data_IF_182305831008
#
_entry.id   IF_182305831008
#
_cell.length_a   1.000
_cell.length_b   1.000
_cell.length_c   1.000
_cell.angle_alpha   90.00
_cell.angle_beta   90.00
_cell.angle_gamma   90.00
#
_symmetry.space_group_name_H-M   'P 1'
#
loop_
_entity.id
_entity.type
_entity.pdbx_description
1 polymer ?
#
# COMPACT_ATOMS: atom_id res chain seq x y z
N UNK A 1 -2.66 8.65 27.12
CA UNK A 1 -2.46 9.03 25.13
C UNK A 1 -3.08 9.07 24.37
N UNK A 2 -3.91 9.80 23.17
CA UNK A 2 -4.46 9.21 22.22
C UNK A 2 -3.16 9.60 21.31
N UNK A 3 -3.00 8.20 20.54
CA UNK A 3 -2.08 8.61 19.69
C UNK A 3 -2.51 9.24 17.96
N UNK A 4 -2.04 10.44 18.30
CA UNK A 4 -1.96 11.34 16.92
C UNK A 4 -1.99 10.29 15.53
N UNK A 5 -3.37 9.84 14.77
CA UNK A 5 -3.12 9.19 13.12
C UNK A 5 -1.71 9.41 12.78
N UNK A 6 -1.09 8.63 11.60
CA UNK A 6 0.25 8.80 11.48
C UNK A 6 0.18 9.33 9.68
N UNK A 7 -1.62 8.87 9.44
CA UNK A 7 -2.43 9.56 8.03
C UNK A 7 -1.38 8.70 7.40
N UNK A 8 -1.06 7.38 7.55
CA UNK A 8 -1.01 6.33 6.44
C UNK A 8 -2.10 5.34 6.81
N UNK A 9 -2.33 4.56 5.75
CA UNK A 9 -3.37 3.02 5.57
C UNK A 9 -2.20 2.39 4.61
N UNK A 10 -3.02 0.85 5.53
CA UNK A 10 -2.26 -0.34 5.59
C UNK A 10 -3.46 -0.96 4.26
N UNK A 11 -3.25 -1.42 2.93
CA UNK A 11 -4.20 -1.73 1.97
C UNK A 11 -3.67 -3.25 1.73
N UNK A 12 -4.53 -3.97 1.64
CA UNK A 12 -4.23 -5.58 1.34
C UNK A 12 -4.74 -5.82 0.13
N UNK A 13 -3.96 -5.76 -0.84
CA UNK A 13 -4.58 -5.48 -2.47
C UNK A 13 -3.98 -6.93 -2.76
N UNK A 14 -4.73 -7.63 -4.08
CA UNK A 14 -4.35 -8.42 -5.06
C UNK A 14 -4.75 -7.82 -6.04
N UNK A 15 -3.53 -8.12 -6.72
CA UNK A 15 -3.63 -7.21 -8.65
C UNK A 15 -2.54 -8.65 -9.53
N UNK A 16 -2.55 -7.92 -10.36
CA UNK A 16 -2.01 -9.12 -11.51
C UNK A 16 -0.31 -7.88 -12.13
N UNK A 17 0.16 -8.26 -12.52
CA UNK A 17 1.54 -7.83 -12.95
C UNK A 17 0.95 -7.72 -14.40
N UNK A 18 0.85 -5.83 -14.99
CA UNK A 18 1.16 -6.08 -16.58
C UNK A 18 2.52 -5.91 -17.18
N UNK A 19 2.14 -5.25 -18.34
CA UNK A 19 3.28 -5.60 -18.73
C UNK A 19 4.07 -4.13 -18.74
N UNK A 20 3.81 -3.22 -18.30
CA UNK A 20 4.41 -1.91 -17.58
C UNK A 20 5.21 -2.63 -16.48
N UNK A 21 4.52 -3.60 -15.59
CA UNK A 21 5.50 -3.92 -14.35
C UNK A 21 6.95 -4.36 -14.31
N UNK A 22 7.23 -4.20 -12.64
CA UNK A 22 8.62 -5.05 -12.50
C UNK A 22 9.01 -6.38 -12.40
N UNK A 23 7.64 -6.64 -12.02
CA UNK A 23 7.26 -8.02 -11.84
C UNK A 23 7.22 -8.63 -13.35
N UNK A 24 6.90 -10.51 -13.04
CA UNK A 24 6.69 -11.25 -14.25
C UNK A 24 5.18 -10.62 -15.19
N UNK A 25 4.93 -10.13 -15.92
CA UNK A 25 3.89 -10.21 -16.73
C UNK A 25 2.72 -11.01 -16.36
N UNK A 26 1.68 -10.76 -16.25
CA UNK A 26 0.33 -11.98 -16.11
C UNK A 26 0.23 -12.59 -15.07
N UNK A 27 1.18 -12.26 -13.94
CA UNK A 27 1.16 -13.44 -12.97
C UNK A 27 0.31 -12.63 -11.67
N UNK A 28 -0.60 -13.04 -10.60
CA UNK A 28 -0.53 -12.50 -9.67
C UNK A 28 -0.67 -12.28 -8.37
N UNK A 29 -0.63 -11.43 -7.82
CA UNK A 29 0.34 -11.35 -6.11
C UNK A 29 0.10 -10.71 -5.61
N UNK A 30 -0.12 -10.75 -4.33
CA UNK A 30 -0.46 -9.97 -3.15
C UNK A 30 0.17 -8.65 -2.64
N UNK A 31 0.06 -7.90 -2.55
CA UNK A 31 0.71 -6.86 -2.11
C UNK A 31 0.31 -6.31 -0.83
N UNK A 32 0.98 -5.56 -0.06
CA UNK A 32 0.44 -4.80 1.20
C UNK A 32 0.93 -3.66 0.82
N UNK A 33 0.07 -2.88 0.45
CA UNK A 33 0.01 -1.18 -0.02
C UNK A 33 -0.09 -0.03 1.48
N UNK A 34 1.19 0.85 1.29
CA UNK A 34 1.19 1.97 2.11
C UNK A 34 0.36 2.92 1.68
N UNK A 35 -0.56 3.41 1.97
CA UNK A 35 -0.77 5.11 1.03
C UNK A 35 -1.14 6.15 2.04
N UNK A 36 -0.57 7.05 1.91
CA UNK A 36 -0.92 8.31 2.87
C UNK A 36 -2.34 8.63 2.14
N UNK A 37 -3.22 9.46 3.58
CA UNK A 37 -4.02 9.85 3.47
C UNK A 37 -4.54 10.45 4.70
N UNK A 38 -6.30 11.17 4.32
CA UNK A 38 -6.54 11.75 5.77
C UNK A 38 -7.79 10.67 6.23
N UNK A 39 -8.20 10.16 5.05
CA UNK A 39 -9.30 9.24 5.56
C UNK A 39 -9.45 7.53 4.46
N UNK A 40 -9.80 6.91 4.67
CA UNK A 40 -9.70 5.67 4.52
C UNK A 40 -10.05 5.41 2.47
N UNK A 41 -11.14 6.52 2.42
CA UNK A 41 -11.59 6.94 0.78
C UNK A 41 -10.64 7.33 0.56
N UNK A 42 -9.30 8.71 1.18
CA UNK A 42 -8.68 8.78 0.32
C UNK A 42 -7.36 8.34 -0.04
N UNK A 43 -6.90 7.53 0.87
CA UNK A 43 -5.82 6.42 0.64
C UNK A 43 -6.14 5.11 -0.04
N UNK A 44 -7.09 5.06 -0.18
CA UNK A 44 -7.89 3.82 -1.10
C UNK A 44 -7.67 4.36 -2.75
N UNK A 45 -8.07 5.70 -2.72
CA UNK A 45 -7.81 6.61 -4.28
C UNK A 45 -6.44 6.50 -4.27
N UNK A 46 -5.69 7.11 -3.35
CA UNK A 46 -3.77 7.31 -3.76
C UNK A 46 -3.47 5.90 -3.52
N UNK A 47 -3.88 4.59 -3.08
CA UNK A 47 -3.40 3.43 -3.31
C UNK A 47 -4.18 2.82 -4.90
N UNK A 48 -5.06 3.30 -5.24
CA UNK A 48 -5.52 3.10 -6.47
C UNK A 48 -4.34 3.59 -8.07
N UNK A 49 -4.35 4.98 -7.41
CA UNK A 49 -3.20 5.46 -8.30
C UNK A 49 -2.24 5.07 -8.35
N UNK A 50 -1.31 4.25 -7.11
CA UNK A 50 -0.27 4.09 -6.76
C UNK A 50 -0.21 2.96 -7.81
N UNK A 51 -0.95 1.79 -7.91
CA UNK A 51 -0.99 1.07 -8.39
C UNK A 51 -1.23 0.94 -9.84
N UNK A 52 -2.05 1.73 -10.38
CA UNK A 52 -2.00 1.73 -11.88
C UNK A 52 -0.92 2.55 -12.43
N UNK A 53 -0.27 3.49 -12.09
CA UNK A 53 1.00 4.24 -12.15
C UNK A 53 2.70 2.87 -12.23
N UNK A 54 2.38 2.24 -10.94
CA UNK A 54 3.29 0.89 -11.21
C UNK A 54 2.94 -0.32 -12.59
N UNK A 55 1.92 -0.07 -13.43
CA UNK A 55 1.71 -0.95 -14.06
C UNK A 55 0.95 -2.10 -13.50
N UNK A 56 0.26 -2.12 -11.81
CA UNK A 56 -0.75 -3.39 -11.68
C UNK A 56 -2.20 -3.13 -12.13
N UNK A 57 -2.81 -4.45 -12.70
CA UNK A 57 -3.68 -4.28 -13.54
C UNK A 57 -4.80 -5.29 -12.52
N UNK A 58 -5.83 -5.20 -13.05
CA UNK A 58 -6.88 -6.05 -12.16
C UNK A 58 -6.74 -5.85 -10.31
N UNK A 59 -6.41 -4.92 -10.07
CA UNK A 59 -5.75 -4.59 -8.96
C UNK A 59 -7.36 -4.50 -7.78
N UNK A 60 -7.30 -5.14 -6.88
CA UNK A 60 -8.84 -5.44 -5.79
C UNK A 60 -8.10 -5.23 -4.14
N UNK A 61 -8.50 -4.02 -4.04
CA UNK A 61 -8.24 -4.02 -2.38
C UNK A 61 -9.11 -4.66 -1.56
N UNK A 62 -8.75 -5.57 -0.46
CA UNK A 62 -9.83 -6.38 -0.28
C UNK A 62 -9.54 -5.93 1.40
N UNK A 63 -9.30 -5.32 2.01
CA UNK A 63 -8.87 -4.80 2.86
C UNK A 63 -8.23 -3.01 3.54
N UNK A 64 -8.50 -2.40 3.72
CA UNK A 64 -8.02 -1.17 4.66
C UNK A 64 -8.01 -0.75 5.93
N UNK A 65 -6.90 -0.47 6.84
CA UNK A 65 -6.77 0.42 8.20
C UNK A 65 -6.02 1.06 7.95
N UNK A 66 -6.28 2.27 9.22
CA UNK A 66 -5.13 3.28 9.70
C UNK A 66 -4.70 2.98 10.47
N UNK A 67 -3.10 3.30 9.92
CA UNK A 67 -2.08 2.94 11.08
C UNK A 67 -2.38 4.50 12.11
N UNK A 68 -2.78 3.85 13.45
CA UNK A 68 -3.08 4.79 14.59
C UNK A 68 -1.80 4.49 15.38
N UNK A 69 -1.02 3.99 15.72
CA UNK A 69 0.33 3.74 16.27
C UNK A 69 1.42 3.18 15.31
N UNK A 70 2.09 4.44 14.75
CA UNK A 70 3.72 4.27 14.13
C UNK A 70 4.47 3.06 15.24
N UNK A 71 4.46 2.99 16.41
CA UNK A 71 5.51 2.32 17.36
C UNK A 71 5.28 1.09 17.31
N UNK A 72 3.82 0.46 17.18
CA UNK A 72 3.40 -0.47 17.21
C UNK A 72 3.66 -1.17 15.72
N UNK A 73 4.19 -0.75 14.65
CA UNK A 73 4.50 -1.24 13.46
C UNK A 73 5.69 -1.98 13.17
N UNK A 74 5.20 -3.28 12.43
CA UNK A 74 6.58 -3.73 12.80
C UNK A 74 7.95 -3.00 12.36
N UNK A 75 9.16 -3.50 12.72
CA UNK A 75 10.43 -3.17 12.14
C UNK A 75 10.85 -3.06 10.51
N UNK A 76 10.29 -4.37 10.43
CA UNK A 76 10.97 -4.31 8.58
C UNK A 76 9.49 -3.43 7.97
N UNK A 77 8.52 -3.43 8.41
CA UNK A 77 7.56 -2.55 7.85
C UNK A 77 7.51 -1.28 8.32
N UNK A 78 8.53 -0.60 9.19
CA UNK A 78 8.78 0.74 9.22
C UNK A 78 9.29 1.43 8.20
N UNK A 79 10.08 1.04 7.30
CA UNK A 79 11.07 1.43 6.36
C UNK A 79 9.79 1.76 5.36
N UNK A 80 9.20 1.08 5.34
CA UNK A 80 8.09 1.38 4.05
C UNK A 80 7.00 1.99 4.35
N UNK A 81 6.56 2.22 5.43
CA UNK A 81 5.67 3.42 5.82
C UNK A 81 6.51 4.72 6.05
N UNK A 82 7.36 4.81 6.07
CA UNK A 82 8.20 5.72 6.10
C UNK A 82 8.38 6.42 4.81
N UNK A 83 8.43 5.48 3.76
CA UNK A 83 8.52 5.47 2.39
C UNK A 83 6.56 6.19 1.94
N UNK A 84 5.88 5.33 2.25
CA UNK A 84 4.58 5.96 2.36
C UNK A 84 4.36 7.54 2.53
N UNK A 85 5.20 7.96 3.88
CA UNK A 85 4.81 9.40 4.43
C UNK A 85 5.40 10.15 3.22
N UNK A 86 6.62 9.91 2.76
CA UNK A 86 7.32 10.62 1.82
C UNK A 86 7.12 11.23 0.50
N UNK A 87 6.15 9.65 -0.19
CA UNK A 87 6.28 9.76 -1.31
C UNK A 87 4.86 9.70 -1.89
N UNK A 88 4.41 9.44 -0.53
CA UNK A 88 2.66 9.46 -0.84
C UNK A 88 2.17 7.70 -0.83
N UNK A 89 2.70 6.76 -1.21
CA UNK A 89 2.87 5.60 -1.19
C UNK A 89 3.74 4.75 -1.23
N UNK A 90 3.42 3.62 -0.99
CA UNK A 90 4.60 2.38 -0.75
C UNK A 90 4.55 0.98 -0.99
N UNK A 91 4.83 -0.16 -1.69
CA UNK A 91 4.60 -1.66 -1.45
C UNK A 91 5.06 -2.40 -1.45
N UNK A 92 5.00 -3.54 -0.67
CA UNK A 92 5.48 -4.71 -0.42
C UNK A 92 4.94 -5.73 -1.30
N UNK A 93 5.48 -6.30 -2.50
CA UNK A 93 5.00 -7.93 -3.14
C UNK A 93 5.31 -9.09 -2.80
N UNK A 94 4.43 -9.84 -2.25
CA UNK A 94 4.45 -11.19 -1.78
C UNK A 94 4.26 -11.87 -3.32
N UNK A 95 5.17 -12.97 -3.14
CA UNK A 95 4.88 -14.12 -4.15
C UNK A 95 4.34 -14.94 -3.26
N UNK A 96 3.80 -15.99 -4.05
CA UNK A 96 2.62 -17.21 -3.77
C UNK A 96 3.80 -18.08 -3.47
#
# INVERSE_FOLDING_TARGET
MDQEPVGVFVLTVRAKAGPRNSEPDGKRYDILLFARGETEESARAAGAAALDDRGWDEAQILRAGEIVDAGAVPEDLRGVMQRALRDGSALIVYED
#
